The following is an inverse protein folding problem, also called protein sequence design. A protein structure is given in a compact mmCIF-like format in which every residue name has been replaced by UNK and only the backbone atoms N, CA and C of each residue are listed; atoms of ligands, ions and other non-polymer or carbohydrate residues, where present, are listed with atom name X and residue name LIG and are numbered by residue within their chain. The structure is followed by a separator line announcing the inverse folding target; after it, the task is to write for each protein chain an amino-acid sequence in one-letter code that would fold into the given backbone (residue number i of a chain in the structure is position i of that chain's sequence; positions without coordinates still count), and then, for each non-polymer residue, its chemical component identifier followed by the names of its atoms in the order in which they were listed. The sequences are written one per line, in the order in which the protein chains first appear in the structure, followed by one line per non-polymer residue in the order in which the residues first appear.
data_IF_949531405340
#
_entry.id   IF_949531405340
#
_cell.length_a   1.000
_cell.length_b   1.000
_cell.length_c   1.000
_cell.angle_alpha   90.00
_cell.angle_beta   90.00
_cell.angle_gamma   90.00
#
_symmetry.space_group_name_H-M   'P 1'
#
loop_
_entity.id
_entity.type
_entity.pdbx_description
1 polymer ?
#
# COMPACT_ATOMS: atom_id res chain seq x y z
N UNK A 1 28.28 5.20 8.19
CA UNK A 1 27.33 6.06 9.80
C UNK A 1 25.74 6.63 8.90
N UNK A 2 24.95 5.96 8.74
CA UNK A 2 23.79 6.63 8.38
C UNK A 2 23.48 7.92 9.19
N UNK A 3 23.92 8.26 10.20
CA UNK A 3 23.52 9.30 10.90
C UNK A 3 23.96 10.67 10.70
N UNK A 4 25.40 10.62 9.94
CA UNK A 4 25.69 11.57 9.18
C UNK A 4 25.04 12.02 7.83
N UNK A 5 24.15 11.33 7.06
CA UNK A 5 23.59 11.46 5.88
C UNK A 5 22.40 13.09 6.05
N UNK A 6 22.44 13.63 5.02
CA UNK A 6 21.24 14.44 4.76
C UNK A 6 19.65 13.80 5.25
N UNK A 7 18.93 14.57 6.13
CA UNK A 7 17.65 13.68 6.55
C UNK A 7 17.33 12.80 5.44
N UNK A 8 16.58 13.91 4.12
CA UNK A 8 16.06 13.03 2.57
C UNK A 8 16.50 11.81 3.13
N UNK A 9 18.15 12.12 2.83
CA UNK A 9 18.71 10.43 2.40
C UNK A 9 18.47 9.40 3.24
N UNK A 10 18.10 9.65 4.75
CA UNK A 10 18.21 8.91 5.44
C UNK A 10 16.55 7.78 5.53
N UNK A 11 15.80 8.95 4.86
CA UNK A 11 14.10 8.59 4.79
C UNK A 11 14.21 7.62 3.70
N UNK A 12 14.74 8.17 2.36
CA UNK A 12 14.85 7.13 1.38
C UNK A 12 15.79 6.00 1.71
N UNK A 13 16.73 5.52 2.32
CA UNK A 13 17.79 4.10 2.37
C UNK A 13 16.59 3.56 3.56
N UNK A 14 16.17 4.14 4.62
CA UNK A 14 15.07 3.60 5.34
C UNK A 14 13.74 3.05 4.56
N UNK A 15 13.26 3.35 4.02
CA UNK A 15 11.89 3.45 2.92
C UNK A 15 12.82 2.20 1.94
N UNK A 16 13.82 2.45 1.39
CA UNK A 16 13.86 1.19 0.22
C UNK A 16 14.18 -0.49 1.13
N UNK A 17 14.82 0.02 2.08
CA UNK A 17 15.10 -1.23 2.93
C UNK A 17 13.61 -2.25 3.84
N UNK A 18 13.04 -0.89 3.84
CA UNK A 18 11.87 -1.40 4.92
C UNK A 18 10.62 -1.95 3.72
N UNK A 19 10.12 -0.31 3.39
CA UNK A 19 8.46 -0.22 2.75
C UNK A 19 8.84 -0.78 0.76
N UNK A 20 9.89 -0.44 0.47
CA UNK A 20 9.88 -0.98 -0.91
C UNK A 20 10.49 -2.40 -1.25
N UNK A 21 11.61 -3.01 -0.53
CA UNK A 21 11.74 -4.37 -0.86
C UNK A 21 10.77 -4.69 -0.50
N UNK A 22 10.39 -5.29 0.70
CA UNK A 22 9.35 -5.96 1.36
C UNK A 22 8.33 -5.83 1.23
N UNK A 23 7.43 -4.92 0.94
CA UNK A 23 5.82 -4.69 0.65
C UNK A 23 5.51 -4.62 -0.54
N UNK A 24 6.32 -3.00 -1.51
CA UNK A 24 5.77 -2.67 -2.79
C UNK A 24 6.48 -3.08 -3.76
N UNK A 25 7.68 -3.91 -3.59
CA UNK A 25 7.99 -4.51 -4.80
C UNK A 25 7.60 -6.24 -5.01
N UNK A 26 7.71 -7.11 -3.56
CA UNK A 26 7.23 -8.30 -3.35
C UNK A 26 5.74 -8.57 -3.01
N UNK A 27 5.30 -8.10 -2.27
CA UNK A 27 3.76 -8.40 -2.17
C UNK A 27 2.86 -7.59 -2.91
N UNK A 28 3.15 -6.16 -3.31
CA UNK A 28 1.87 -5.73 -4.43
C UNK A 28 2.43 -5.70 -5.63
N UNK A 29 3.94 -5.68 -5.84
CA UNK A 29 4.75 -5.97 -7.53
C UNK A 29 4.34 -7.58 -7.55
N UNK A 30 5.52 -7.70 -7.28
CA UNK A 30 5.78 -9.11 -8.02
C UNK A 30 4.88 -10.36 -7.34
N UNK A 31 4.37 -10.41 -6.39
CA UNK A 31 3.46 -11.72 -6.52
C UNK A 31 2.19 -11.33 -7.11
N UNK A 32 2.15 -9.98 -7.30
CA UNK A 32 -0.05 -10.18 -7.52
C UNK A 32 0.50 -9.80 -9.34
N UNK A 33 1.59 -9.62 -9.52
CA UNK A 33 1.97 -9.56 -11.30
C UNK A 33 2.26 -11.22 -11.66
N UNK A 34 2.85 -12.01 -11.04
CA UNK A 34 3.22 -13.55 -11.35
C UNK A 34 1.83 -14.20 -10.79
N UNK A 35 1.51 -14.02 -10.30
CA UNK A 35 -0.34 -14.46 -9.83
C UNK A 35 -1.19 -14.55 -11.23
N UNK A 36 -1.00 -13.19 -12.27
CA UNK A 36 -1.23 -13.24 -13.42
C UNK A 36 -0.66 -13.19 -14.65
N UNK A 37 0.49 -14.02 -14.16
CA UNK A 37 1.64 -14.43 -15.31
C UNK A 37 2.07 -13.36 -16.34
N UNK A 38 1.85 -12.20 -15.40
CA UNK A 38 2.85 -10.65 -15.57
C UNK A 38 4.31 -10.41 -15.48
N UNK A 39 4.64 -10.49 -16.29
CA UNK A 39 6.01 -10.16 -15.83
C UNK A 39 6.15 -8.31 -16.27
N UNK A 40 6.95 -7.55 -15.10
CA UNK A 40 6.95 -6.72 -15.14
C UNK A 40 8.41 -6.07 -14.94
N UNK A 41 8.60 -5.01 -15.53
CA UNK A 41 9.88 -3.95 -15.77
C UNK A 41 9.79 -2.92 -14.77
N UNK A 42 10.84 -2.26 -13.85
CA UNK A 42 11.13 -1.22 -13.67
C UNK A 42 12.26 -0.09 -13.93
N UNK A 43 12.00 0.55 -14.93
CA UNK A 43 13.63 1.02 -15.45
C UNK A 43 13.88 2.23 -14.57
N UNK A 44 13.05 2.86 -13.17
CA UNK A 44 13.22 3.63 -12.46
C UNK A 44 14.21 2.28 -11.18
N UNK A 45 14.04 1.15 -11.23
CA UNK A 45 14.94 0.35 -10.32
C UNK A 45 16.30 -0.20 -10.69
N UNK A 46 17.30 0.16 -12.37
CA UNK A 46 17.97 -0.07 -12.83
C UNK A 46 19.18 0.38 -11.91
N UNK A 47 19.62 -0.38 -11.14
CA UNK A 47 21.03 -0.59 -10.03
C UNK A 47 22.08 1.23 -10.72
N UNK A 48 22.09 1.25 -12.25
CA UNK A 48 23.08 2.06 -12.44
C UNK A 48 22.24 3.61 -12.16
N UNK A 49 20.85 3.49 -12.39
CA UNK A 49 19.98 4.69 -12.09
C UNK A 49 19.88 5.05 -10.32
N UNK A 50 19.93 4.24 -10.03
CA UNK A 50 19.69 4.04 -8.71
C UNK A 50 21.15 5.33 -7.62
N UNK A 51 22.40 4.13 -8.76
CA UNK A 51 23.63 4.45 -8.19
C UNK A 51 23.70 5.95 -8.21
N UNK A 52 23.62 6.49 -9.36
CA UNK A 52 23.25 8.03 -10.08
C UNK A 52 22.12 8.73 -9.26
N UNK A 53 21.36 8.72 -8.98
CA UNK A 53 20.53 9.36 -7.89
C UNK A 53 20.71 9.54 -7.20
N UNK A 54 21.46 8.47 -6.15
CA UNK A 54 21.90 8.07 -4.70
C UNK A 54 22.83 9.28 -4.45
N UNK A 55 24.09 9.93 -5.26
CA UNK A 55 24.99 10.92 -5.54
C UNK A 55 24.50 12.24 -5.84
N UNK A 56 23.82 12.31 -6.30
CA UNK A 56 22.85 13.71 -6.53
C UNK A 56 22.05 14.37 -5.33
N UNK A 57 22.94 15.67 -5.04
CA UNK A 57 22.43 16.29 -3.78
C UNK A 57 20.72 16.08 -3.16
N UNK A 58 19.94 16.57 -2.12
CA UNK A 58 18.77 16.37 -1.79
C UNK A 58 18.33 17.40 -2.74
N UNK A 59 18.94 18.43 -2.90
CA UNK A 59 17.60 19.86 -3.79
C UNK A 59 17.18 19.40 -4.87
N UNK A 60 18.17 18.65 -5.87
CA UNK A 60 17.92 18.03 -7.30
C UNK A 60 16.64 17.15 -7.20
N UNK A 61 16.73 16.35 -5.98
CA UNK A 61 15.34 15.20 -5.94
C UNK A 61 14.26 16.14 -5.41
N UNK A 62 14.36 17.09 -4.38
CA UNK A 62 12.99 17.69 -3.49
C UNK A 62 13.47 19.20 -3.47
N UNK A 63 13.05 20.04 -4.27
CA UNK A 63 13.64 21.56 -4.10
C UNK A 63 12.39 22.02 -3.19
N UNK A 64 12.35 22.41 -1.74
CA UNK A 64 11.53 22.99 -1.28
C UNK A 64 10.29 21.80 -0.71
N UNK A 65 8.71 21.98 -1.72
CA UNK A 65 8.07 21.27 -1.50
C UNK A 65 7.27 20.46 -2.91
N UNK A 66 8.51 21.00 -3.71
CA UNK A 66 8.62 20.06 -5.25
C UNK A 66 8.62 18.77 -5.15
N UNK A 67 8.42 17.83 -5.30
CA UNK A 67 8.84 16.44 -5.44
C UNK A 67 9.35 16.32 -6.89
N UNK A 68 10.24 15.40 -7.39
CA UNK A 68 11.14 14.93 -8.41
C UNK A 68 11.66 15.81 -9.50
N UNK A 69 11.73 17.04 -8.65
CA UNK A 69 12.18 18.31 -8.83
C UNK A 69 13.29 18.27 -10.33
N UNK A 70 14.62 17.73 -10.51
CA UNK A 70 15.51 17.11 -11.43
C UNK A 70 14.42 16.76 -12.54
N UNK A 71 13.87 15.69 -12.75
CA UNK A 71 12.87 14.77 -13.21
C UNK A 71 11.85 15.21 -13.90
N UNK A 72 11.12 16.39 -13.35
CA UNK A 72 10.32 17.10 -14.08
C UNK A 72 11.43 18.27 -14.51
N UNK A 73 12.25 18.66 -14.48
CA UNK A 73 12.99 19.44 -15.50
C UNK A 73 13.35 18.55 -16.65
N UNK A 74 14.15 17.64 -16.46
CA UNK A 74 14.83 17.14 -17.64
C UNK A 74 13.51 16.41 -18.93
N UNK A 75 12.55 16.49 -18.13
CA UNK A 75 11.22 16.10 -18.94
C UNK A 75 10.57 17.74 -19.69
N UNK A 76 11.20 18.47 -19.88
CA UNK A 76 10.74 20.03 -19.94
C UNK A 76 10.70 19.69 -21.79
N UNK A 77 9.66 20.10 -22.23
CA UNK A 77 9.65 20.01 -24.02
C UNK A 77 9.20 18.89 -24.11
N UNK A 78 9.37 17.39 -23.25
CA UNK A 78 9.04 16.52 -23.74
C UNK A 78 7.53 16.01 -23.31
N UNK A 79 7.58 16.24 -21.79
CA UNK A 79 6.07 16.05 -21.58
C UNK A 79 5.54 16.85 -21.80
N UNK A 80 3.70 16.73 -21.77
CA UNK A 80 2.46 18.07 -21.61
C UNK A 80 2.77 18.45 -20.10
N UNK A 81 2.58 20.02 -20.01
CA UNK A 81 2.83 20.92 -19.20
C UNK A 81 2.20 20.42 -17.74
N UNK A 82 0.72 19.95 -18.18
CA UNK A 82 -0.43 19.19 -17.53
C UNK A 82 0.32 18.09 -16.56
N UNK A 83 0.97 17.61 -17.06
CA UNK A 83 1.45 15.91 -16.77
C UNK A 83 2.86 16.37 -15.84
N UNK A 84 3.61 17.05 -16.31
CA UNK A 84 4.86 17.37 -15.52
C UNK A 84 4.73 18.28 -14.27
N UNK A 85 3.47 19.14 -13.88
CA UNK A 85 3.01 19.83 -13.31
C UNK A 85 1.99 19.12 -12.24
N UNK A 86 1.36 18.16 -12.92
CA UNK A 86 0.21 17.32 -12.14
C UNK A 86 0.53 16.80 -10.79
N UNK A 87 0.18 17.13 -9.58
CA UNK A 87 0.34 17.21 -8.21
C UNK A 87 -0.17 15.68 -8.30
N UNK A 88 0.85 14.66 -7.30
CA UNK A 88 0.92 13.59 -7.22
C UNK A 88 -0.10 12.66 -6.47
N UNK A 89 -0.90 12.05 -7.25
CA UNK A 89 -2.27 11.11 -6.56
C UNK A 89 -1.50 9.73 -6.37
N UNK A 90 -1.27 9.15 -4.65
CA UNK A 90 -0.81 7.63 -4.36
C UNK A 90 -2.38 7.25 -5.10
N UNK A 91 -1.67 6.24 -5.25
CA UNK A 91 -2.89 4.61 -5.58
C UNK A 91 -3.18 4.68 -4.74
N UNK A 92 -4.54 4.21 -4.39
CA UNK A 92 -5.30 3.85 -2.90
C UNK A 92 -5.89 2.58 -3.63
N UNK A 93 -5.68 1.29 -3.08
CA UNK A 93 -6.67 0.21 -2.99
C UNK A 93 -8.11 0.91 -2.57
N UNK A 94 -8.89 -0.09 -3.12
CA UNK A 94 -10.24 0.03 -2.46
C UNK A 94 -10.15 -0.33 -1.32
N UNK A 95 -11.03 -0.03 -0.04
CA UNK A 95 -10.75 0.07 1.41
C UNK A 95 -11.79 -0.94 1.60
N UNK A 96 -12.31 -0.66 3.01
CA UNK A 96 -13.63 -1.64 3.44
C UNK A 96 -14.78 -1.44 3.02
N UNK A 97 -14.84 -0.11 2.57
CA UNK A 97 -15.88 -0.03 1.75
C UNK A 97 -16.64 -0.91 0.34
N UNK A 98 -15.58 -1.79 -0.24
CA UNK A 98 -15.41 -2.11 -1.69
C UNK A 98 -16.12 -3.51 -0.97
N UNK A 99 -15.95 -3.88 0.32
CA UNK A 99 -16.93 -5.18 0.65
C UNK A 99 -18.34 -4.71 0.99
N UNK A 100 -18.64 -4.26 0.80
CA UNK A 100 -20.26 -3.49 1.06
C UNK A 100 -20.70 -3.29 -0.08
N UNK A 101 -22.17 -3.39 -0.60
CA UNK A 101 -22.86 -3.29 -1.56
C UNK A 101 -23.95 -2.27 -0.82
N UNK A 102 -24.22 -1.37 -1.02
CA UNK A 102 -25.51 -0.19 -0.28
C UNK A 102 -26.07 -0.77 1.31
N UNK A 103 -24.54 -0.47 1.83
CA UNK A 103 -24.39 -1.21 3.56
C UNK A 103 -24.46 -2.62 3.65
N UNK A 104 -24.80 -3.63 2.21
CA UNK A 104 -24.86 -5.15 2.90
C UNK A 104 -23.63 -5.30 2.59
N UNK A 105 -22.66 -6.55 3.19
CA UNK A 105 -22.04 -6.80 3.12
C UNK A 105 -21.71 -7.84 1.90
N UNK A 106 -20.89 -8.76 1.63
CA UNK A 106 -20.67 -9.46 0.59
C UNK A 106 -20.90 -10.70 1.37
N UNK A 107 -21.49 -11.55 0.92
CA UNK A 107 -21.80 -12.80 1.38
C UNK A 107 -20.30 -14.01 2.43
N UNK A 108 -19.36 -13.68 1.59
CA UNK A 108 -18.35 -14.19 2.74
C UNK A 108 -18.09 -13.43 3.54
N UNK A 109 -17.69 -12.14 3.75
CA UNK A 109 -17.34 -11.07 4.28
C UNK A 109 -18.53 -11.34 5.43
N UNK A 110 -19.75 -11.56 5.05
CA UNK A 110 -20.81 -11.70 6.55
C UNK A 110 -20.54 -12.99 7.16
N UNK A 111 -20.08 -14.30 6.84
CA UNK A 111 -19.82 -15.36 7.17
C UNK A 111 -18.53 -15.47 8.16
N UNK A 112 -17.09 -14.79 7.52
CA UNK A 112 -15.95 -14.37 8.06
C UNK A 112 -15.66 -13.91 9.05
N UNK A 113 -16.69 -13.06 9.25
CA UNK A 113 -16.98 -11.97 10.73
C UNK A 113 -18.16 -12.26 11.48
N UNK A 114 -18.40 -13.76 11.28
CA UNK A 114 -20.05 -14.27 11.93
C UNK A 114 -19.16 -14.44 13.32
N UNK A 115 -20.01 -14.51 14.53
CA UNK A 115 -19.13 -15.56 15.76
C UNK A 115 -18.66 -16.66 16.18
N UNK A 116 -19.02 -17.60 15.55
CA UNK A 116 -18.73 -18.89 15.55
C UNK A 116 -17.66 -18.79 14.86
N UNK A 117 -17.30 -17.93 13.36
CA UNK A 117 -16.27 -18.37 12.67
C UNK A 117 -14.99 -17.36 13.29
N UNK A 118 -15.56 -16.50 14.12
CA UNK A 118 -14.42 -15.35 14.66
C UNK A 118 -13.85 -16.10 15.87
N UNK A 119 -14.50 -17.03 16.75
CA UNK A 119 -14.26 -18.10 17.66
C UNK A 119 -13.76 -19.17 17.23
N UNK A 120 -13.79 -19.31 16.23
CA UNK A 120 -13.20 -20.42 15.43
C UNK A 120 -11.51 -20.46 15.33
N UNK A 121 -11.53 -19.54 14.24
CA UNK A 121 -9.92 -18.99 13.88
C UNK A 121 -9.24 -18.24 14.61
N UNK A 122 -9.78 -17.95 16.34
CA UNK A 122 -9.05 -17.59 17.53
C UNK A 122 -7.99 -16.65 17.17
N UNK A 123 -7.84 -16.08 15.95
CA UNK A 123 -6.76 -14.76 16.26
C UNK A 123 -7.16 -13.60 16.73
N UNK A 124 -8.45 -13.38 16.85
CA UNK A 124 -8.98 -11.83 17.06
C UNK A 124 -10.13 -11.82 18.36
N UNK A 125 -10.47 -10.57 18.87
CA UNK A 125 -11.27 -10.97 19.76
C UNK A 125 -12.46 -10.44 18.99
N UNK A 126 -13.66 -11.75 19.29
CA UNK A 126 -14.95 -11.58 18.53
C UNK A 126 -15.84 -10.25 18.68
N UNK A 127 -16.11 -9.84 19.69
CA UNK A 127 -16.52 -8.47 19.96
C UNK A 127 -15.91 -7.65 19.50
N UNK A 128 -14.45 -7.37 19.50
CA UNK A 128 -13.59 -5.92 18.27
C UNK A 128 -13.85 -6.23 17.35
N UNK A 129 -13.77 -7.19 16.81
CA UNK A 129 -13.82 -7.57 15.06
C UNK A 129 -14.86 -7.54 14.61
N UNK A 130 -16.10 -7.54 15.62
CA UNK A 130 -18.04 -7.53 15.24
C UNK A 130 -18.52 -5.92 15.04
N UNK A 131 -17.74 -4.86 15.63
CA UNK A 131 -17.60 -3.44 16.17
C UNK A 131 -17.19 -3.29 15.18
N UNK A 132 -15.59 -3.33 14.10
CA UNK A 132 -15.43 -2.88 13.37
C UNK A 132 -16.07 -3.07 12.30
N UNK A 133 -16.27 -4.30 11.62
CA UNK A 133 -17.14 -4.59 10.72
C UNK A 133 -18.76 -4.15 10.74
N UNK A 134 -19.67 -3.78 11.95
CA UNK A 134 -20.46 -3.03 11.86
C UNK A 134 -20.32 -1.57 11.89
N UNK A 135 -19.00 -0.86 11.77
CA UNK A 135 -18.77 0.00 11.71
C UNK A 135 -18.47 0.21 10.40
N UNK A 136 -17.74 -0.43 9.77
CA UNK A 136 -17.88 -0.30 8.32
C UNK A 136 -18.97 -0.61 7.50
N UNK A 137 -19.78 -1.65 7.65
CA UNK A 137 -21.24 -1.73 6.86
C UNK A 137 -21.65 -0.40 7.35
N UNK A 138 -21.88 0.46 8.26
CA UNK A 138 -22.74 1.70 8.40
C UNK A 138 -21.60 2.99 7.73
N UNK A 139 -20.49 2.28 7.20
CA UNK A 139 -20.17 3.44 6.13
C UNK A 139 -19.62 4.67 7.17
N UNK A 140 -19.19 3.95 8.47
CA UNK A 140 -18.67 4.70 9.45
C UNK A 140 -16.66 4.46 9.59
N UNK A 141 -16.60 3.76 8.86
CA UNK A 141 -14.79 3.95 9.03
C UNK A 141 -14.13 5.12 7.94
N UNK A 142 -13.80 6.26 8.64
CA UNK A 142 -13.16 7.09 8.15
C UNK A 142 -11.76 7.22 7.96
N UNK A 143 -11.12 6.50 8.89
CA UNK A 143 -9.65 6.22 9.10
C UNK A 143 -8.87 5.46 8.69
N UNK A 144 -7.97 5.42 8.61
CA UNK A 144 -6.97 4.72 7.82
C UNK A 144 -6.40 3.86 8.34
N UNK A 145 -6.34 3.46 9.60
CA UNK A 145 -6.43 2.68 10.76
C UNK A 145 -7.56 1.74 10.72
N UNK A 146 -8.72 2.11 11.17
CA UNK A 146 -9.67 1.20 10.86
C UNK A 146 -9.78 0.32 9.61
N UNK A 147 -9.32 1.38 8.16
CA UNK A 147 -9.63 0.28 7.07
C UNK A 147 -8.28 -1.05 7.08
N UNK A 148 -7.13 -0.72 7.07
CA UNK A 148 -6.24 -1.29 7.68
C UNK A 148 -6.94 -2.44 8.07
N UNK A 149 -7.27 -2.37 9.54
CA UNK A 149 -7.71 -3.32 10.65
C UNK A 149 -8.73 -4.31 9.58
N UNK A 150 -9.63 -3.60 9.40
CA UNK A 150 -11.02 -4.67 8.47
C UNK A 150 -10.41 -5.16 7.29
N UNK A 151 -9.29 -4.98 6.71
CA UNK A 151 -8.56 -5.86 5.19
C UNK A 151 -7.86 -6.95 5.73
N UNK A 152 -7.09 -6.19 7.32
CA UNK A 152 -6.31 -6.92 7.80
C UNK A 152 -6.67 -8.25 8.38
N UNK A 153 -7.84 -8.01 9.06
CA UNK A 153 -8.86 -9.19 9.54
C UNK A 153 -9.58 -9.96 8.45
N UNK A 154 -9.73 -9.10 7.47
CA UNK A 154 -10.35 -10.36 6.46
C UNK A 154 -9.38 -10.97 5.78
N UNK A 155 -8.70 -10.53 5.31
CA UNK A 155 -7.23 -11.21 5.13
C UNK A 155 -7.07 -12.42 5.31
N UNK A 156 -6.62 -12.14 6.93
CA UNK A 156 -6.27 -13.31 7.88
C UNK A 156 -7.39 -14.28 7.78
N UNK A 157 -8.77 -14.41 7.89
CA UNK A 157 -9.83 -14.71 7.87
C UNK A 157 -9.94 -15.49 6.63
N UNK A 158 -10.14 -15.45 5.48
CA UNK A 158 -9.67 -16.06 4.11
C UNK A 158 -8.78 -16.78 4.40
N UNK A 159 -7.58 -15.87 4.80
CA UNK A 159 -6.34 -17.14 4.68
C UNK A 159 -6.45 -18.65 5.46
N UNK A 160 -7.16 -18.41 7.00
CA UNK A 160 -7.73 -19.58 7.61
C UNK A 160 -8.47 -20.43 7.09
N UNK A 161 -9.37 -19.85 6.19
CA UNK A 161 -10.65 -20.52 5.78
C UNK A 161 -10.38 -21.45 4.80
N UNK A 162 -9.18 -20.80 3.54
CA UNK A 162 -9.20 -21.29 2.47
C UNK A 162 -7.69 -22.52 2.77
N UNK A 163 -6.55 -22.33 3.55
CA UNK A 163 -5.41 -22.89 4.07
C UNK A 163 -5.35 -23.62 5.21
N UNK A 164 -6.15 -23.37 6.59
CA UNK A 164 -5.78 -24.11 7.56
C UNK A 164 -7.44 -25.01 7.61
N UNK A 165 -8.48 -23.79 8.07
CA UNK A 165 -9.80 -25.30 7.89
C UNK A 165 -9.91 -25.84 6.83
N UNK A 166 -10.15 -27.45 6.59
CA UNK A 166 -10.06 -28.27 6.25
C UNK A 166 -11.11 -29.14 7.05
#
# INVERSE_FOLDING_TARGET
DISRWEALCQDQYIEAHTLMSGYLLCSQGDRMAMAQSIETRFPFLDHRLIAFASQLPPRYKLMGLVEKYLLKRSMDGLLPDALRHRTKQPYRAPDSQSFFHNGEPVDYVADLFSVARLKDAGYFDPQAAIRLFDKARAGKVIGFGDNMAFVGMLSTLLLHDQFIRR
#
